data_IF_719485535542
#
_entry.id   IF_719485535542
#
_cell.length_a   1.000
_cell.length_b   1.000
_cell.length_c   1.000
_cell.angle_alpha   90.00
_cell.angle_beta   90.00
_cell.angle_gamma   90.00
#
_symmetry.space_group_name_H-M   'P 1'
#
loop_
_entity.id
_entity.type
_entity.pdbx_description
1 polymer ?
#
# COMPACT_ATOMS: atom_id res chain seq x y z
N UNK A 1 -46.45 -62.20 -30.52
CA UNK A 1 -44.97 -62.00 -30.52
C UNK A 1 -44.69 -60.83 -31.34
N UNK A 2 -44.21 -59.73 -30.55
CA UNK A 2 -43.18 -58.48 -31.79
C UNK A 2 -42.87 -58.02 -30.97
N UNK A 3 -41.25 -58.33 -31.68
CA UNK A 3 -40.00 -57.88 -30.85
C UNK A 3 -39.46 -56.17 -31.13
N UNK A 4 -39.60 -55.79 -30.53
CA UNK A 4 -39.08 -54.30 -30.45
C UNK A 4 -37.64 -53.72 -30.21
N UNK A 5 -36.88 -53.61 -31.06
CA UNK A 5 -35.28 -53.87 -30.47
C UNK A 5 -34.90 -52.02 -30.26
N UNK A 6 -35.00 -52.06 -28.84
CA UNK A 6 -34.04 -50.96 -28.22
C UNK A 6 -32.65 -50.52 -28.82
N UNK A 7 -32.79 -49.68 -29.35
CA UNK A 7 -31.66 -48.72 -29.43
C UNK A 7 -30.87 -48.69 -28.30
N UNK A 8 -29.40 -48.58 -28.12
CA UNK A 8 -28.89 -47.98 -27.46
C UNK A 8 -28.02 -47.06 -27.68
N UNK A 9 -28.22 -45.85 -27.31
CA UNK A 9 -27.57 -44.55 -27.91
C UNK A 9 -26.20 -44.18 -26.71
N UNK A 10 -25.11 -44.89 -26.88
CA UNK A 10 -23.88 -44.41 -26.32
C UNK A 10 -23.74 -42.84 -26.56
N UNK A 11 -23.87 -42.27 -25.51
CA UNK A 11 -23.48 -40.82 -25.85
C UNK A 11 -22.37 -40.32 -24.35
N UNK A 12 -20.99 -40.70 -24.65
CA UNK A 12 -20.49 -40.63 -23.79
C UNK A 12 -20.15 -38.99 -23.75
N UNK A 13 -20.91 -38.22 -23.23
CA UNK A 13 -20.62 -36.70 -22.91
C UNK A 13 -19.48 -36.13 -22.20
N UNK A 14 -18.41 -36.42 -23.11
CA UNK A 14 -16.91 -35.76 -22.57
C UNK A 14 -16.89 -34.66 -21.89
N UNK A 15 -16.90 -34.31 -20.26
CA UNK A 15 -17.53 -33.78 -19.44
C UNK A 15 -15.81 -32.96 -20.00
N UNK A 16 -15.88 -31.37 -20.85
CA UNK A 16 -14.37 -30.68 -20.83
C UNK A 16 -13.80 -30.48 -19.44
N UNK A 17 -12.47 -30.47 -18.92
CA UNK A 17 -12.26 -30.70 -17.73
C UNK A 17 -12.49 -29.15 -17.20
N UNK A 18 -13.12 -28.60 -16.04
CA UNK A 18 -13.84 -27.50 -15.71
C UNK A 18 -12.27 -27.08 -14.96
N UNK A 19 -11.52 -25.94 -16.01
CA UNK A 19 -10.08 -25.33 -15.06
C UNK A 19 -11.23 -24.56 -13.86
N UNK A 20 -10.54 -25.43 -12.64
CA UNK A 20 -10.92 -24.63 -11.37
C UNK A 20 -10.20 -23.41 -11.36
N UNK A 21 -10.60 -22.09 -12.20
CA UNK A 21 -10.47 -20.64 -11.90
C UNK A 21 -10.34 -20.60 -9.94
N UNK A 22 -8.98 -20.58 -10.00
CA UNK A 22 -8.98 -20.40 -8.83
C UNK A 22 -9.53 -18.20 -8.71
N UNK A 23 -10.07 -18.36 -8.11
CA UNK A 23 -11.01 -16.92 -7.98
C UNK A 23 -9.89 -16.60 -7.39
N UNK A 24 -9.00 -15.68 -7.45
CA UNK A 24 -8.33 -14.95 -6.71
C UNK A 24 -9.38 -14.17 -5.84
N UNK A 25 -9.54 -14.14 -4.44
CA UNK A 25 -10.03 -13.33 -3.55
C UNK A 25 -9.63 -11.55 -4.02
N UNK A 26 -10.09 -11.13 -5.02
CA UNK A 26 -10.22 -9.60 -5.31
C UNK A 26 -10.47 -8.80 -4.88
N UNK A 27 -10.32 -9.27 -3.15
CA UNK A 27 -11.25 -8.30 -2.60
C UNK A 27 -10.47 -7.05 -2.26
N UNK A 28 -10.85 -5.63 -2.34
CA UNK A 28 -10.24 -4.34 -1.84
C UNK A 28 -9.23 -4.55 -0.65
N UNK A 29 -7.70 -4.24 -1.26
CA UNK A 29 -6.83 -4.29 -0.59
C UNK A 29 -5.89 -3.05 0.01
N UNK A 30 -6.26 -2.34 1.20
CA UNK A 30 -5.86 -0.97 1.50
C UNK A 30 -4.56 -1.00 1.60
N UNK A 31 -3.51 -2.09 1.35
CA UNK A 31 -1.93 -2.36 0.95
C UNK A 31 -1.64 -2.02 0.04
N UNK A 32 -2.65 -2.51 -0.97
CA UNK A 32 -2.35 -2.07 -2.83
C UNK A 32 -2.85 -0.81 -3.13
N UNK A 33 -3.02 0.22 -1.82
CA UNK A 33 -3.61 1.85 -2.19
C UNK A 33 -2.41 2.99 -1.68
N UNK A 34 -2.14 3.26 -2.53
CA UNK A 34 -1.17 4.81 -1.64
C UNK A 34 -2.22 5.46 -0.53
N UNK A 35 -1.95 5.80 0.30
CA UNK A 35 -2.59 6.28 1.88
C UNK A 35 -2.88 7.88 1.87
N UNK A 36 -2.44 8.81 1.13
CA UNK A 36 -3.16 9.52 0.91
C UNK A 36 -4.16 10.04 -0.20
N UNK A 37 -4.95 8.64 -0.36
CA UNK A 37 -6.11 8.56 -1.43
C UNK A 37 -7.61 8.56 -0.45
N UNK A 38 -7.11 7.44 0.64
CA UNK A 38 -8.30 7.03 1.17
C UNK A 38 -8.37 7.29 2.72
N UNK A 39 -6.99 7.28 3.25
CA UNK A 39 -7.00 7.56 4.79
C UNK A 39 -6.42 8.97 4.92
N UNK A 40 -5.53 9.66 4.01
CA UNK A 40 -4.77 10.96 4.02
C UNK A 40 -3.59 10.60 4.64
N UNK A 41 -2.26 11.24 4.88
CA UNK A 41 -0.94 11.12 5.16
C UNK A 41 -1.12 11.94 6.48
N UNK A 42 -0.63 11.80 7.79
CA UNK A 42 -0.26 12.33 8.68
C UNK A 42 0.94 13.88 8.63
N UNK A 43 0.78 14.69 8.42
CA UNK A 43 1.88 15.97 7.74
C UNK A 43 1.68 16.93 8.88
N UNK A 44 2.81 17.22 9.26
CA UNK A 44 2.78 19.23 9.75
C UNK A 44 4.07 19.48 8.58
N UNK A 45 4.56 19.17 8.06
CA UNK A 45 5.04 19.85 6.27
C UNK A 45 4.96 18.52 5.03
N UNK A 46 4.88 19.34 3.96
CA UNK A 46 4.53 18.47 2.93
C UNK A 46 5.93 19.42 2.02
N UNK A 47 6.67 18.36 0.72
CA UNK A 47 7.49 19.04 -0.20
C UNK A 47 6.75 17.95 -1.21
N UNK A 48 6.57 18.45 -2.01
CA UNK A 48 6.30 18.14 -3.76
C UNK A 48 7.45 18.14 -4.30
N UNK A 49 7.78 17.02 -4.59
CA UNK A 49 9.26 17.07 -5.46
C UNK A 49 8.41 16.84 -7.28
N UNK A 50 8.78 17.46 -8.11
CA UNK A 50 8.38 17.24 -9.34
C UNK A 50 9.89 17.01 -10.05
N UNK A 51 9.86 16.15 -11.05
CA UNK A 51 10.82 15.54 -11.57
C UNK A 51 9.87 15.26 -13.48
N UNK A 52 11.73 14.50 -14.32
CA UNK A 52 11.01 14.21 -15.45
C UNK A 52 11.88 13.27 -15.49
N UNK A 53 10.82 11.92 -16.07
CA UNK A 53 11.70 11.33 -16.66
C UNK A 53 13.02 11.24 -17.98
N UNK A 54 13.67 10.96 -17.82
CA UNK A 54 15.28 11.07 -19.28
C UNK A 54 15.15 9.89 -19.40
N UNK A 55 15.29 9.28 -18.79
CA UNK A 55 15.45 7.13 -19.06
C UNK A 55 14.75 6.41 -18.71
N UNK A 56 13.88 6.21 -19.54
CA UNK A 56 12.54 5.09 -18.69
C UNK A 56 13.00 3.84 -18.24
N UNK A 57 14.24 3.15 -18.67
CA UNK A 57 14.27 2.06 -18.43
C UNK A 57 15.33 2.26 -16.98
N UNK A 58 16.23 3.19 -16.61
CA UNK A 58 17.05 3.40 -15.52
C UNK A 58 15.74 3.73 -14.93
N UNK A 59 14.95 4.66 -14.72
CA UNK A 59 13.84 5.33 -14.31
C UNK A 59 12.65 3.65 -13.43
N UNK A 60 12.51 2.95 -14.42
CA UNK A 60 11.89 1.42 -14.06
C UNK A 60 12.62 0.66 -13.20
N UNK A 61 13.73 0.90 -13.51
CA UNK A 61 14.90 -0.03 -12.51
C UNK A 61 14.74 0.43 -10.75
N UNK A 62 14.86 1.98 -11.10
CA UNK A 62 15.28 2.70 -9.57
C UNK A 62 13.96 2.62 -9.18
N UNK A 63 12.69 3.02 -9.84
CA UNK A 63 11.34 2.47 -9.06
C UNK A 63 10.82 1.55 -8.01
N UNK A 64 11.25 0.55 -8.64
CA UNK A 64 12.08 -0.92 -7.43
C UNK A 64 12.05 -0.50 -5.74
N UNK A 65 13.58 0.50 -5.94
CA UNK A 65 13.67 0.92 -4.74
C UNK A 65 12.73 1.83 -3.82
N UNK A 66 12.20 2.86 -4.55
CA UNK A 66 11.06 3.62 -4.30
C UNK A 66 9.82 3.31 -3.71
N UNK A 67 9.34 1.84 -4.04
CA UNK A 67 7.96 1.64 -4.23
C UNK A 67 7.77 0.91 -2.94
N UNK A 68 8.69 0.33 -2.07
CA UNK A 68 8.60 -0.10 -0.17
C UNK A 68 8.61 1.17 0.34
N UNK A 69 8.91 2.52 0.13
CA UNK A 69 8.59 3.30 0.85
C UNK A 69 7.57 4.18 0.54
N UNK A 70 6.83 3.96 -0.33
CA UNK A 70 5.31 4.15 -0.50
C UNK A 70 4.70 4.18 0.64
N UNK A 71 4.06 5.41 1.36
CA UNK A 71 2.94 4.67 2.61
C UNK A 71 1.64 4.71 1.79
N UNK A 72 1.46 3.18 2.22
CA UNK A 72 -0.19 2.57 1.26
C UNK A 72 -1.02 3.03 2.65
N UNK A 73 -2.58 2.75 2.30
CA UNK A 73 -3.70 3.02 3.39
C UNK A 73 -3.87 2.19 4.61
N UNK A 74 -2.98 1.02 4.13
CA UNK A 74 -3.06 0.11 5.69
C UNK A 74 -1.52 0.96 6.74
N UNK A 75 -0.82 1.42 6.18
CA UNK A 75 0.16 1.96 6.71
C UNK A 75 -0.51 2.87 7.58
N UNK A 76 -0.72 3.96 6.65
CA UNK A 76 -1.29 5.18 7.28
C UNK A 76 -2.45 5.31 8.74
N UNK A 77 -3.55 4.18 7.91
CA UNK A 77 -4.17 3.82 9.04
C UNK A 77 -3.68 3.52 10.69
N UNK A 78 -2.89 2.73 10.43
CA UNK A 78 -1.87 2.37 11.77
C UNK A 78 -1.12 3.57 12.27
N UNK A 79 -0.26 4.56 11.18
CA UNK A 79 0.21 5.40 11.53
C UNK A 79 -0.83 6.78 12.58
N UNK A 80 -1.86 6.65 12.26
CA UNK A 80 -3.01 7.19 12.89
C UNK A 80 -3.03 6.69 13.88
N UNK A 81 -3.63 5.52 14.04
CA UNK A 81 -3.81 4.85 16.14
C UNK A 81 -2.22 4.92 16.52
N UNK A 82 -1.31 5.41 16.28
CA UNK A 82 -0.11 5.52 16.97
C UNK A 82 -0.13 6.49 17.33
N UNK A 83 -0.47 7.76 16.72
CA UNK A 83 -0.46 9.00 17.17
C UNK A 83 -1.86 9.02 17.72
N UNK A 84 -2.78 8.67 17.81
CA UNK A 84 -4.00 8.68 18.66
C UNK A 84 -3.11 8.03 19.82
N UNK A 85 -2.86 6.90 20.35
CA UNK A 85 -2.61 6.40 21.13
C UNK A 85 -1.46 7.34 22.17
N UNK A 86 -0.22 7.52 21.32
CA UNK A 86 0.78 8.40 21.77
C UNK A 86 -0.06 9.97 22.43
N UNK A 87 -1.10 10.51 21.52
CA UNK A 87 -1.48 11.58 22.30
C UNK A 87 -2.01 11.17 23.40
N UNK A 88 -2.99 9.83 23.49
CA UNK A 88 -3.55 9.81 24.87
C UNK A 88 -2.68 9.48 25.70
N UNK A 89 -1.50 8.96 26.01
CA UNK A 89 -0.31 8.51 26.56
C UNK A 89 0.24 10.00 27.49
N UNK A 90 0.24 10.87 26.43
CA UNK A 90 0.87 11.91 26.84
C UNK A 90 -0.08 12.60 27.32
N UNK A 91 -1.13 12.69 27.30
CA UNK A 91 -2.39 13.78 28.04
C UNK A 91 -2.47 12.71 29.40
N UNK A 92 -2.05 11.51 29.46
CA UNK A 92 -2.34 10.89 31.03
C UNK A 92 -0.68 11.54 31.72
N UNK A 93 0.43 11.36 31.25
CA UNK A 93 1.55 12.01 31.68
C UNK A 93 1.54 13.17 32.35
N UNK A 94 0.59 14.16 31.73
CA UNK A 94 0.59 15.58 31.93
C UNK A 94 -0.33 15.76 33.22
N UNK A 95 -1.57 14.92 32.84
CA UNK A 95 -2.27 14.85 34.18
C UNK A 95 -2.68 13.92 35.52
N UNK A 96 -1.42 12.86 35.27
CA UNK A 96 -0.78 11.91 36.49
C UNK A 96 -0.39 12.65 37.13
N UNK A 97 -0.54 12.68 38.76
CA UNK A 97 0.12 13.22 39.48
C UNK A 97 0.86 12.02 39.98
N UNK A 98 1.75 11.03 39.19
CA UNK A 98 2.51 10.00 39.93
C UNK A 98 3.82 10.19 38.68
N UNK A 99 4.73 10.40 40.07
CA UNK A 99 6.05 10.90 39.95
C UNK A 99 7.12 9.92 39.75
N UNK A 100 7.30 9.02 38.63
CA UNK A 100 7.68 8.36 38.23
C UNK A 100 8.29 8.52 36.66
N UNK A 101 9.25 9.02 36.57
CA UNK A 101 10.13 9.50 35.04
C UNK A 101 9.72 10.00 34.05
N UNK A 102 9.09 11.79 33.97
CA UNK A 102 8.78 12.08 33.12
C UNK A 102 10.05 12.98 34.06
N UNK A 103 11.44 14.01 33.46
CA UNK A 103 12.20 14.38 33.86
C UNK A 103 11.78 16.05 34.12
N UNK A 104 11.85 16.09 35.45
CA UNK A 104 11.14 17.33 35.99
C UNK A 104 11.99 17.87 37.29
N UNK A 105 12.48 18.72 37.29
CA UNK A 105 13.15 19.05 38.20
C UNK A 105 12.53 19.46 39.64
N UNK A 106 13.24 19.97 40.81
CA UNK A 106 11.93 20.33 41.77
C UNK A 106 10.89 21.19 41.99
N UNK A 107 10.89 22.24 40.47
CA UNK A 107 10.43 23.23 40.46
C UNK A 107 9.08 22.75 39.74
N UNK A 108 9.06 21.64 38.76
CA UNK A 108 8.11 20.99 38.24
C UNK A 108 8.34 21.35 36.35
N UNK A 109 9.51 21.92 36.16
CA UNK A 109 9.90 22.11 34.33
C UNK A 109 10.67 20.97 33.83
N UNK A 110 9.94 20.63 32.74
CA UNK A 110 10.72 19.26 31.71
C UNK A 110 11.74 19.76 31.42
N UNK A 111 12.28 19.05 31.99
CA UNK A 111 14.35 19.14 31.52
C UNK A 111 14.44 17.88 31.03
N UNK A 112 13.77 17.41 30.04
CA UNK A 112 14.21 16.54 29.19
C UNK A 112 12.88 16.68 27.68
N UNK A 113 13.47 16.83 26.61
CA UNK A 113 12.45 16.99 25.83
C UNK A 113 11.54 15.72 25.36
N UNK A 114 10.28 15.82 25.50
CA UNK A 114 9.46 14.74 25.42
C UNK A 114 9.57 13.91 24.18
N UNK A 115 9.99 12.62 24.32
CA UNK A 115 10.15 11.50 22.76
C UNK A 115 9.09 12.00 21.74
N UNK A 116 9.35 12.31 20.41
CA UNK A 116 8.29 12.80 19.32
C UNK A 116 8.02 11.18 18.89
N UNK A 117 6.76 10.81 18.12
CA UNK A 117 6.64 10.24 17.18
C UNK A 117 7.41 10.40 15.94
N UNK A 118 8.35 9.95 15.35
CA UNK A 118 8.33 10.08 13.85
C UNK A 118 7.60 9.73 12.68
N UNK A 119 7.08 10.68 12.09
CA UNK A 119 6.14 9.69 10.62
C UNK A 119 5.74 10.48 10.05
N UNK A 120 6.68 9.37 8.49
CA UNK A 120 6.67 9.96 7.26
C UNK A 120 5.95 9.60 6.49
N UNK A 121 5.42 10.15 5.75
CA UNK A 121 4.48 9.56 4.33
C UNK A 121 4.78 9.68 3.20
N UNK A 122 5.08 8.79 2.33
CA UNK A 122 5.80 9.14 0.78
C UNK A 122 4.03 8.75 -0.04
N UNK A 123 4.10 9.32 -1.33
CA UNK A 123 3.18 8.94 -2.51
C UNK A 123 4.39 9.43 -3.30
N UNK A 124 3.74 8.80 -4.58
CA UNK A 124 3.73 9.17 -5.99
C UNK A 124 2.74 9.26 -7.21
N UNK A 125 2.69 10.49 -8.24
CA UNK A 125 1.60 10.58 -8.91
C UNK A 125 2.72 10.77 -10.34
N UNK A 126 1.88 10.43 -11.40
CA UNK A 126 2.25 10.50 -12.88
C UNK A 126 1.37 11.35 -13.24
N UNK A 127 1.93 12.55 -14.48
CA UNK A 127 1.20 12.80 -15.31
C UNK A 127 1.02 12.22 -16.38
N UNK A 128 -0.25 12.45 -17.26
CA UNK A 128 -0.28 12.39 -18.65
C UNK A 128 1.26 12.25 -18.93
N UNK A 129 1.94 12.87 -19.34
CA UNK A 129 3.51 13.12 -20.13
C UNK A 129 4.61 12.03 -19.32
N UNK A 130 4.21 12.23 -17.97
CA UNK A 130 5.28 10.99 -17.20
C UNK A 130 4.69 9.69 -17.53
N UNK A 131 3.16 9.16 -18.13
CA UNK A 131 3.06 8.06 -18.25
C UNK A 131 3.12 7.27 -19.46
N UNK A 132 3.52 8.25 -20.68
CA UNK A 132 4.22 8.21 -21.78
C UNK A 132 5.72 8.15 -21.87
N UNK A 133 6.13 8.62 -20.81
CA UNK A 133 7.67 8.49 -20.98
C UNK A 133 7.66 7.28 -20.54
N UNK A 134 7.15 7.21 -19.40
CA UNK A 134 7.37 5.35 -18.54
C UNK A 134 7.13 4.36 -19.64
N UNK A 135 6.35 4.74 -20.51
CA UNK A 135 5.83 3.34 -21.46
C UNK A 135 6.59 3.27 -22.56
N UNK A 136 7.62 4.38 -23.36
CA UNK A 136 8.43 3.81 -24.33
C UNK A 136 9.25 3.15 -23.61
N UNK A 137 9.21 1.83 -24.71
CA UNK A 137 9.69 0.44 -25.08
C UNK A 137 11.43 0.77 -25.77
N UNK A 138 11.67 0.53 -25.93
CA UNK A 138 13.29 0.86 -27.12
C UNK A 138 12.91 0.43 -28.21
N UNK A 139 12.89 1.01 -29.59
CA UNK A 139 12.47 0.33 -30.55
C UNK A 139 14.12 -0.17 -30.56
N UNK A 140 14.01 -1.72 -30.91
CA UNK A 140 14.98 -3.14 -31.10
C UNK A 140 14.53 -4.13 -29.80
N UNK A 141 13.79 -3.70 -28.83
CA UNK A 141 13.39 -5.16 -28.05
C UNK A 141 12.17 -5.88 -29.02
N UNK A 142 12.41 -6.35 -29.90
CA UNK A 142 10.89 -7.37 -30.24
C UNK A 142 11.07 -8.50 -28.95
N UNK A 143 9.86 -8.37 -28.68
CA UNK A 143 9.93 -9.83 -27.89
C UNK A 143 9.20 -10.78 -29.33
N UNK A 144 10.48 -11.54 -29.41
CA UNK A 144 9.96 -12.94 -29.25
C UNK A 144 9.27 -13.85 -28.46
N UNK A 145 7.99 -14.41 -28.65
CA UNK A 145 7.29 -15.56 -27.98
C UNK A 145 6.77 -16.24 -28.97
#
# INVERSE_FOLDING_TARGET
>A
MVATKRVKHSGSYYGAPQRKIKMADTGFKLSNVQGDILVGLSKKTEVFFFFQITNADAFKSELKNVVPLITTADKATGEKEAIRAFKAEKHVRINGVDGSNGGTNELGEITADPPLLSVVGVNIAFSQKGLIAVSQVRPGKLWYV
#
